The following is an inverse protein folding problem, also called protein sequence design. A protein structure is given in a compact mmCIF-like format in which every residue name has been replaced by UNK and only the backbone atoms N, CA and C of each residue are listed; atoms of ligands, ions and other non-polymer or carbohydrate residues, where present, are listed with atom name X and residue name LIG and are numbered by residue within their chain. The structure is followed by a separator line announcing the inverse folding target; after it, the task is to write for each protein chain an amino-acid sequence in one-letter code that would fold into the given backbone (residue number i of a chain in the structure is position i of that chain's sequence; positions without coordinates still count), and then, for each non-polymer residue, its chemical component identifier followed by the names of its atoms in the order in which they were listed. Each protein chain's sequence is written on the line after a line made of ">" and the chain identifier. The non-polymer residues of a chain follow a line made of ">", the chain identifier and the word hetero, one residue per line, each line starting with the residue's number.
data_IF_599546029336
#
_entry.id   IF_599546029336
#
_cell.length_a   1.000
_cell.length_b   1.000
_cell.length_c   1.000
_cell.angle_alpha   90.00
_cell.angle_beta   90.00
_cell.angle_gamma   90.00
#
_symmetry.space_group_name_H-M   'P 1'
#
loop_
_entity.id
_entity.type
_entity.pdbx_description
1 polymer ?
#
# COMPACT_ATOMS: atom_id res chain seq x y z
N UNK A 1 21.28 -33.61 10.19
CA UNK A 1 21.29 -32.59 9.14
C UNK A 1 20.40 -31.88 8.94
N UNK A 2 20.68 -30.02 9.78
CA UNK A 2 19.75 -29.21 9.18
C UNK A 2 19.47 -28.73 8.02
N UNK A 3 18.33 -28.62 6.99
CA UNK A 3 18.14 -28.57 5.41
C UNK A 3 18.24 -26.72 5.71
N UNK A 4 19.25 -26.33 4.92
CA UNK A 4 19.29 -24.91 4.44
C UNK A 4 18.07 -24.77 3.82
N UNK A 5 16.55 -24.11 4.37
CA UNK A 5 15.81 -24.12 3.09
C UNK A 5 16.62 -22.54 2.37
N UNK A 6 16.83 -22.65 1.34
CA UNK A 6 17.43 -21.76 0.35
C UNK A 6 16.54 -20.02 0.49
N UNK A 7 17.17 -19.46 1.10
CA UNK A 7 16.66 -17.60 1.20
C UNK A 7 15.55 -17.25 0.66
N UNK A 8 14.17 -17.15 0.95
CA UNK A 8 13.38 -17.42 0.63
C UNK A 8 13.19 -16.15 -0.57
N UNK A 9 12.63 -15.81 -1.43
CA UNK A 9 12.80 -14.67 -2.18
C UNK A 9 12.61 -13.85 -1.95
N UNK A 10 13.42 -12.96 -1.39
CA UNK A 10 13.30 -11.64 -0.83
C UNK A 10 12.57 -10.49 -1.92
N UNK A 11 11.48 -10.42 -1.32
CA UNK A 11 10.16 -9.58 -2.22
C UNK A 11 10.20 -8.38 -1.83
N UNK A 12 10.39 -7.17 -2.99
CA UNK A 12 10.42 -6.14 -3.30
C UNK A 12 8.85 -5.34 -3.02
N UNK A 13 8.58 -5.09 -1.36
CA UNK A 13 7.13 -4.19 -1.47
C UNK A 13 7.27 -2.60 -1.39
N UNK A 14 6.35 -2.26 -2.30
CA UNK A 14 6.07 -0.55 -2.01
C UNK A 14 5.25 -0.31 -1.36
N UNK A 15 5.17 0.75 -0.68
CA UNK A 15 3.96 0.77 0.61
C UNK A 15 3.59 2.41 0.16
N UNK A 16 2.36 2.51 0.21
CA UNK A 16 2.22 4.08 -0.08
C UNK A 16 0.97 4.35 0.79
N UNK A 17 0.58 3.39 1.24
CA UNK A 17 -0.90 3.74 2.45
C UNK A 17 -1.03 3.57 3.66
N UNK A 18 -1.88 3.27 4.93
CA UNK A 18 -1.09 3.59 6.11
C UNK A 18 -0.38 2.69 6.95
N UNK A 19 0.41 1.89 6.05
CA UNK A 19 1.49 1.41 6.59
C UNK A 19 2.62 1.98 6.49
N UNK A 20 2.89 3.50 5.99
CA UNK A 20 4.24 3.97 5.84
C UNK A 20 4.58 5.05 7.27
N UNK A 21 5.20 4.82 7.68
CA UNK A 21 5.85 5.96 9.30
C UNK A 21 4.92 6.69 8.81
N UNK A 22 4.15 7.21 10.61
CA UNK A 22 3.07 8.29 11.23
C UNK A 22 1.83 7.90 10.90
N UNK A 23 1.64 6.85 9.97
CA UNK A 23 0.27 6.16 9.82
C UNK A 23 -0.42 5.01 10.74
N UNK A 24 -1.49 5.01 11.27
CA UNK A 24 -2.10 3.94 11.90
C UNK A 24 -1.89 2.36 11.84
N UNK A 25 -1.19 2.18 10.56
CA UNK A 25 -0.92 0.83 10.41
C UNK A 25 0.73 0.47 10.52
N UNK A 26 1.37 1.79 10.81
CA UNK A 26 2.58 1.25 10.61
C UNK A 26 3.89 0.81 11.76
N UNK A 27 2.59 -0.08 12.93
CA UNK A 27 3.11 -1.38 13.69
C UNK A 27 3.40 -2.28 13.17
N UNK A 28 2.54 -3.16 12.46
CA UNK A 28 2.72 -4.00 11.21
C UNK A 28 4.10 -4.09 10.25
N UNK A 29 4.34 -2.99 10.11
CA UNK A 29 5.84 -3.00 9.71
C UNK A 29 7.07 -3.10 10.59
N UNK A 30 5.93 -2.66 11.47
CA UNK A 30 7.69 -2.31 12.77
C UNK A 30 7.88 -4.35 13.41
N UNK A 31 6.34 -4.83 13.60
CA UNK A 31 6.63 -5.98 14.20
C UNK A 31 7.02 -6.73 12.97
N UNK A 32 6.95 -6.77 11.76
CA UNK A 32 7.67 -7.17 10.79
C UNK A 32 9.09 -7.22 10.30
N UNK A 33 9.64 -6.28 11.18
CA UNK A 33 11.46 -5.88 10.65
C UNK A 33 11.37 -6.63 12.37
N UNK A 34 11.12 -6.15 13.11
CA UNK A 34 11.11 -6.79 14.81
C UNK A 34 11.38 -8.20 14.87
N UNK A 35 10.38 -8.97 13.58
CA UNK A 35 10.76 -10.44 13.41
C UNK A 35 11.81 -10.95 12.43
N UNK A 36 12.43 -9.79 11.68
CA UNK A 36 13.33 -9.95 10.70
C UNK A 36 12.66 -10.78 9.60
N UNK A 37 10.86 -10.34 9.47
CA UNK A 37 10.39 -10.79 7.68
C UNK A 37 10.33 -9.20 6.78
N UNK A 38 10.77 -8.14 7.53
CA UNK A 38 10.51 -7.19 6.64
C UNK A 38 12.05 -6.22 7.27
N UNK A 39 12.59 -5.54 5.90
CA UNK A 39 13.64 -4.23 6.20
C UNK A 39 13.33 -3.27 5.05
N UNK A 40 13.88 -1.91 6.02
CA UNK A 40 13.21 -0.77 5.16
C UNK A 40 14.23 -0.53 4.09
N UNK A 41 14.12 -0.68 2.71
CA UNK A 41 15.45 -0.32 1.74
C UNK A 41 15.29 1.26 1.25
N UNK A 42 14.77 1.59 1.20
CA UNK A 42 14.96 3.49 1.11
C UNK A 42 13.48 3.79 0.44
N UNK A 43 13.19 5.20 0.15
CA UNK A 43 12.48 6.09 -0.40
C UNK A 43 12.35 5.99 -1.93
N UNK A 44 10.95 5.40 -2.27
CA UNK A 44 10.73 5.89 -3.50
C UNK A 44 9.32 6.55 -4.41
N UNK A 45 9.11 7.12 -5.39
CA UNK A 45 8.45 7.19 -6.33
C UNK A 45 7.37 6.42 -7.55
N UNK A 46 6.40 6.37 -7.57
CA UNK A 46 5.83 5.50 -8.85
C UNK A 46 6.87 6.12 -10.23
N UNK A 47 7.36 5.36 -11.14
CA UNK A 47 7.81 5.93 -12.33
C UNK A 47 6.18 6.85 -13.34
N UNK A 48 5.24 5.90 -13.30
CA UNK A 48 4.11 6.02 -13.61
C UNK A 48 2.95 6.92 -12.22
N UNK A 49 2.57 7.81 -13.02
CA UNK A 49 1.66 8.30 -12.13
C UNK A 49 0.18 7.70 -12.05
N UNK A 50 -0.20 7.60 -10.86
CA UNK A 50 -1.56 6.82 -10.68
C UNK A 50 -1.95 7.48 -9.49
N UNK A 51 -3.84 8.00 -9.61
CA UNK A 51 -4.18 8.66 -8.85
C UNK A 51 -4.51 7.90 -7.26
N UNK A 52 -3.83 8.62 -6.60
CA UNK A 52 -4.12 8.21 -4.94
C UNK A 52 -5.37 8.68 -4.31
N UNK A 53 -5.96 8.05 -4.42
CA UNK A 53 -7.79 8.43 -3.54
C UNK A 53 -7.79 8.26 -2.53
N UNK A 54 -8.01 8.49 -1.21
CA UNK A 54 -8.38 8.90 -0.41
C UNK A 54 -9.91 8.91 0.00
N UNK A 55 -10.80 8.13 0.91
CA UNK A 55 -11.63 8.16 1.14
C UNK A 55 -12.43 7.55 2.75
N UNK A 56 -13.29 8.66 3.48
CA UNK A 56 -14.04 8.31 4.39
C UNK A 56 -14.96 7.62 4.23
N UNK A 57 -15.70 7.75 3.39
CA UNK A 57 -17.26 7.71 3.27
C UNK A 57 -17.20 6.26 2.47
N UNK A 58 -16.28 5.80 2.27
CA UNK A 58 -16.30 3.82 1.05
C UNK A 58 -17.35 2.93 1.86
N UNK A 59 -18.28 2.64 0.85
CA UNK A 59 -19.40 1.85 1.57
C UNK A 59 -18.78 0.58 1.66
N UNK A 60 -19.24 -0.14 2.81
CA UNK A 60 -18.71 -1.52 3.54
C UNK A 60 -19.13 -3.04 2.43
N UNK A 61 -19.97 -2.36 1.73
CA UNK A 61 -20.74 -3.35 0.88
C UNK A 61 -20.09 -3.46 -0.48
N UNK A 62 -19.33 -3.02 -1.17
CA UNK A 62 -18.55 -2.47 -2.18
C UNK A 62 -17.05 -2.96 -1.82
N UNK A 63 -16.23 -3.40 -2.87
CA UNK A 63 -14.77 -3.52 -3.22
C UNK A 63 -14.61 -1.93 -3.96
N UNK A 64 -13.31 -1.79 -3.23
CA UNK A 64 -12.53 0.08 -3.58
C UNK A 64 -12.52 -0.11 -4.76
N UNK A 65 -12.79 -1.27 -5.95
CA UNK A 65 -12.58 -0.49 -7.55
C UNK A 65 -14.09 -0.65 -7.50
N UNK A 66 -15.09 -1.44 -7.09
CA UNK A 66 -16.63 -0.90 -7.62
C UNK A 66 -16.73 0.99 -6.96
N UNK A 67 -16.55 0.76 -5.74
CA UNK A 67 -16.49 1.84 -5.33
C UNK A 67 -15.90 3.24 -6.10
N UNK A 68 -14.56 2.71 -6.20
CA UNK A 68 -14.04 4.11 -7.20
C UNK A 68 -14.53 4.09 -8.52
N UNK A 69 -14.75 3.39 -9.33
CA UNK A 69 -15.55 3.51 -10.64
C UNK A 69 -16.87 3.76 -10.32
N UNK A 70 -17.57 3.46 -9.69
CA UNK A 70 -18.79 4.28 -9.77
C UNK A 70 -19.05 5.38 -9.45
N UNK A 71 -17.88 5.96 -8.80
CA UNK A 71 -17.63 7.74 -8.20
C UNK A 71 -16.60 8.05 -9.54
N UNK A 72 -16.20 7.69 -10.31
CA UNK A 72 -15.00 8.06 -11.62
C UNK A 72 -16.54 7.77 -12.56
N UNK A 73 -17.36 7.62 -12.25
CA UNK A 73 -18.54 7.26 -13.56
C UNK A 73 -19.99 8.09 -13.48
N UNK A 74 -19.64 8.72 -12.09
CA UNK A 74 -20.55 9.47 -11.33
C UNK A 74 -20.21 11.31 -11.40
N UNK A 75 -18.95 11.65 -11.23
CA UNK A 75 -18.30 12.43 -11.07
C UNK A 75 -17.59 13.05 -11.96
N UNK A 76 -17.15 12.34 -13.23
CA UNK A 76 -16.21 12.80 -14.16
C UNK A 76 -14.59 12.50 -13.71
N UNK A 77 -13.79 12.57 -14.65
CA UNK A 77 -12.37 12.58 -14.48
C UNK A 77 -11.36 13.16 -13.46
N UNK A 78 -11.41 13.03 -12.53
CA UNK A 78 -10.51 13.52 -11.55
C UNK A 78 -9.14 13.88 -12.03
N UNK A 79 -9.14 15.55 -11.97
CA UNK A 79 -7.70 16.01 -12.04
C UNK A 79 -7.72 16.45 -10.34
N UNK A 80 -7.05 15.22 -10.03
CA UNK A 80 -5.61 15.69 -9.06
C UNK A 80 -4.94 15.12 -8.68
N UNK A 81 -3.67 15.58 -7.58
CA UNK A 81 -2.60 15.26 -6.55
C UNK A 81 -2.17 15.72 -5.51
N UNK A 82 -1.74 15.02 -4.81
CA UNK A 82 -1.15 15.15 -3.66
C UNK A 82 -0.66 13.77 -2.76
N UNK A 83 0.08 13.04 -2.22
CA UNK A 83 1.68 13.10 -2.54
C UNK A 83 1.63 12.05 -3.04
#
# INVERSE_FOLDING_TARGET
>A
MPMHLANPPCSLGFVYGTLKQGFSNHWLIEDAVGEGHAQFIGVGKTKQQYPLVYRKDRPKDCTFLEHFNNWIDSHGPLFYIRV
#
